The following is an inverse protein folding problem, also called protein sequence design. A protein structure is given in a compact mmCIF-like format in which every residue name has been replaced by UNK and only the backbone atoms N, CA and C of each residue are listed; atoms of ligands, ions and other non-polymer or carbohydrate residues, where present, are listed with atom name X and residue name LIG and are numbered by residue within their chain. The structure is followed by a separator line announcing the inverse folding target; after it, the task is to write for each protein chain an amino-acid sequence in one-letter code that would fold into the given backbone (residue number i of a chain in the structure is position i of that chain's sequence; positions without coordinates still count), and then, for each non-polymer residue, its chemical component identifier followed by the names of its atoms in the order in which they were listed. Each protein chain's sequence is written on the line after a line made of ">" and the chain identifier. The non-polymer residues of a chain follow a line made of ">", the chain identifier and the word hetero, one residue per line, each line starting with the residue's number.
data_IF_144182415397
#
_entry.id   IF_144182415397
#
_cell.length_a   1.000
_cell.length_b   1.000
_cell.length_c   1.000
_cell.angle_alpha   90.00
_cell.angle_beta   90.00
_cell.angle_gamma   90.00
#
_symmetry.space_group_name_H-M   'P 1'
#
loop_
_entity.id
_entity.type
_entity.pdbx_description
1 polymer ?
#
# COMPACT_ATOMS: atom_id res chain seq x y z
N UNK A 1 -35.62 1.69 10.93
CA UNK A 1 -34.78 2.22 10.00
C UNK A 1 -33.78 2.05 9.76
N UNK A 2 -33.11 1.93 11.43
CA UNK A 2 -31.71 2.44 12.01
C UNK A 2 -30.74 0.76 11.55
N UNK A 3 -31.64 -0.22 11.51
CA UNK A 3 -30.94 -1.67 11.27
C UNK A 3 -30.85 -2.04 10.07
N UNK A 4 -31.93 -1.50 8.89
CA UNK A 4 -31.63 -2.30 7.66
C UNK A 4 -30.26 -1.07 6.78
N UNK A 5 -30.20 0.22 7.54
CA UNK A 5 -29.15 1.10 7.53
C UNK A 5 -27.71 0.43 7.75
N UNK A 6 -27.87 -0.37 8.98
CA UNK A 6 -26.38 -0.78 9.34
C UNK A 6 -26.34 -2.58 8.48
N UNK A 7 -27.59 -3.26 8.29
CA UNK A 7 -26.99 -4.39 7.63
C UNK A 7 -26.58 -4.44 5.74
N UNK A 8 -26.89 -3.10 4.90
CA UNK A 8 -26.68 -2.19 4.05
C UNK A 8 -24.93 -1.74 3.79
N UNK A 9 -24.71 -1.48 5.19
CA UNK A 9 -23.52 -0.57 5.33
C UNK A 9 -22.60 -1.70 5.48
N UNK A 10 -22.50 -3.13 6.27
CA UNK A 10 -22.08 -4.32 6.36
C UNK A 10 -21.93 -5.37 5.23
N UNK A 11 -23.02 -5.68 4.24
CA UNK A 11 -23.15 -5.82 3.14
C UNK A 11 -22.14 -5.47 2.38
N UNK A 12 -22.27 -3.40 2.13
CA UNK A 12 -21.50 -3.32 0.84
C UNK A 12 -20.21 -3.22 1.81
N UNK A 13 -19.65 -2.88 2.80
CA UNK A 13 -18.29 -3.34 3.28
C UNK A 13 -18.02 -4.81 3.01
N UNK A 14 -18.43 -5.68 3.25
CA UNK A 14 -18.13 -7.19 2.99
C UNK A 14 -17.93 -7.24 1.13
N UNK A 15 -19.19 -6.84 0.62
CA UNK A 15 -18.22 -6.73 -0.71
C UNK A 15 -17.34 -6.62 -1.26
N UNK A 16 -17.18 -4.82 -1.02
CA UNK A 16 -15.62 -4.09 -1.30
C UNK A 16 -15.11 -5.46 -0.82
N UNK A 17 -14.71 -5.70 0.60
CA UNK A 17 -13.85 -6.63 1.14
C UNK A 17 -13.63 -7.58 0.05
N UNK A 18 -14.77 -8.43 -0.11
CA UNK A 18 -14.65 -9.94 -0.76
C UNK A 18 -13.85 -9.32 -2.35
N UNK A 19 -14.85 -8.21 -2.68
CA UNK A 19 -14.13 -7.77 -3.98
C UNK A 19 -12.45 -6.86 -4.47
N UNK A 20 -11.98 -7.03 -2.92
CA UNK A 20 -10.21 -6.23 -3.16
C UNK A 20 -9.69 -7.80 -3.02
N UNK A 21 -10.49 -8.34 -2.21
CA UNK A 21 -9.60 -9.96 -2.04
C UNK A 21 -9.54 -10.42 -3.34
N UNK A 22 -10.46 -10.34 -4.38
CA UNK A 22 -10.94 -11.18 -5.36
C UNK A 22 -9.74 -10.83 -6.39
N UNK A 23 -9.76 -8.86 -6.35
CA UNK A 23 -8.20 -8.50 -7.14
C UNK A 23 -6.93 -8.87 -6.61
N UNK A 24 -6.77 -8.62 -5.53
CA UNK A 24 -5.77 -9.48 -4.65
C UNK A 24 -5.63 -11.17 -4.95
N UNK A 25 -6.35 -12.03 -5.12
CA UNK A 25 -6.21 -13.33 -5.74
C UNK A 25 -6.14 -13.83 -7.02
N UNK A 26 -6.43 -12.77 -8.04
CA UNK A 26 -6.71 -13.18 -8.99
C UNK A 26 -6.55 -12.00 -10.23
N UNK A 27 -6.54 -10.60 -9.77
CA UNK A 27 -6.17 -9.80 -10.86
C UNK A 27 -5.21 -9.66 -11.73
N UNK A 28 -5.32 -8.58 -12.75
CA UNK A 28 -3.91 -8.21 -13.74
C UNK A 28 -2.49 -7.44 -12.65
N UNK A 29 -1.24 -7.66 -12.69
CA UNK A 29 0.13 -7.20 -12.34
C UNK A 29 -0.56 -5.46 -11.66
N UNK A 30 -1.20 -4.99 -12.97
CA UNK A 30 -2.06 -3.68 -12.87
C UNK A 30 -2.83 -2.89 -11.85
N UNK A 31 -3.72 -4.19 -12.00
CA UNK A 31 -4.83 -4.17 -10.85
C UNK A 31 -4.45 -4.13 -9.51
N UNK A 32 -3.37 -5.14 -9.15
CA UNK A 32 -2.69 -5.32 -7.84
C UNK A 32 -1.94 -4.41 -7.82
N UNK A 33 -1.34 -3.32 -8.63
CA UNK A 33 -0.64 -2.38 -8.05
C UNK A 33 -1.49 -1.43 -8.17
N UNK A 34 -2.45 -0.95 -8.76
CA UNK A 34 -3.83 -0.02 -8.18
C UNK A 34 -4.42 -0.12 -7.16
N UNK A 35 -4.57 -1.71 -6.45
CA UNK A 35 -5.26 -1.54 -5.26
C UNK A 35 -4.40 -1.43 -3.92
N UNK A 36 -2.94 -1.75 -4.71
CA UNK A 36 -2.09 -1.36 -3.74
C UNK A 36 -1.70 0.17 -3.18
N UNK A 37 -1.97 0.76 -3.88
CA UNK A 37 -1.97 2.36 -4.79
C UNK A 37 -2.92 3.06 -3.28
N UNK A 38 -4.34 2.32 -3.77
CA UNK A 38 -5.05 2.07 -2.41
C UNK A 38 -5.57 1.85 -0.94
N UNK A 39 -4.22 1.19 -0.93
CA UNK A 39 -4.03 0.84 0.20
C UNK A 39 -2.95 1.80 1.37
N UNK A 40 -1.88 2.19 0.73
CA UNK A 40 -0.80 3.56 0.22
C UNK A 40 -1.26 5.03 0.83
N UNK A 41 -2.69 5.19 -0.05
CA UNK A 41 -3.30 6.50 0.03
C UNK A 41 -4.55 6.28 1.45
N UNK A 42 -3.90 6.98 2.24
CA UNK A 42 -4.87 6.72 3.18
C UNK A 42 -6.00 7.51 3.34
N UNK A 43 -5.77 9.00 2.77
CA UNK A 43 -6.82 9.95 3.22
C UNK A 43 -7.24 9.44 1.86
N UNK A 44 -7.04 8.81 0.48
CA UNK A 44 -7.32 8.86 -0.68
C UNK A 44 -7.84 10.01 -1.58
N UNK A 45 -6.87 10.83 -1.55
CA UNK A 45 -6.86 12.08 -2.02
C UNK A 45 -5.75 11.92 -3.68
N UNK A 46 -5.68 11.01 -4.22
CA UNK A 46 -5.20 10.11 -4.83
C UNK A 46 -3.42 10.49 -5.24
N UNK A 47 -2.55 11.27 -4.41
CA UNK A 47 -1.33 10.91 -4.17
C UNK A 47 -0.84 10.48 -2.43
N UNK A 48 -0.03 9.47 -2.59
CA UNK A 48 0.37 9.19 -1.42
C UNK A 48 2.12 10.25 -0.67
N UNK A 49 1.62 10.93 0.12
CA UNK A 49 2.67 11.32 0.94
C UNK A 49 3.54 10.45 1.49
N UNK A 50 4.55 11.14 2.13
CA UNK A 50 5.81 10.15 2.85
C UNK A 50 5.54 9.96 4.35
N UNK A 51 4.40 10.88 4.80
CA UNK A 51 3.77 9.94 5.87
C UNK A 51 2.99 8.92 5.88
N UNK A 52 2.18 9.25 5.26
CA UNK A 52 1.28 7.63 4.82
C UNK A 52 1.90 7.04 4.19
N UNK A 53 2.94 6.74 3.39
CA UNK A 53 3.71 5.47 3.43
C UNK A 53 4.49 5.31 4.51
N UNK A 54 5.25 6.26 5.52
CA UNK A 54 5.50 5.79 6.68
C UNK A 54 4.41 5.08 7.52
N UNK A 55 3.46 5.36 7.35
CA UNK A 55 1.84 5.21 8.46
C UNK A 55 2.36 3.56 8.08
N UNK A 56 2.19 3.42 6.70
CA UNK A 56 1.59 2.21 6.35
C UNK A 56 2.67 0.85 6.83
N UNK A 57 3.89 1.27 6.35
CA UNK A 57 5.03 0.93 6.64
C UNK A 57 4.97 0.11 8.31
N UNK A 58 5.11 0.85 9.42
CA UNK A 58 4.68 0.83 10.25
C UNK A 58 3.80 -0.19 10.82
N UNK A 59 2.73 0.07 10.43
CA UNK A 59 1.34 -0.60 10.40
C UNK A 59 1.28 -1.78 10.05
N UNK A 60 2.12 -2.45 8.70
CA UNK A 60 2.29 -3.55 8.59
C UNK A 60 3.31 -4.02 8.94
N UNK A 61 4.35 -3.18 9.58
CA UNK A 61 5.74 -3.79 10.90
C UNK A 61 4.62 -4.50 12.29
N UNK A 62 3.86 -3.28 12.61
CA UNK A 62 2.63 -4.05 13.78
C UNK A 62 1.82 -4.77 13.22
N UNK A 63 1.55 -5.14 12.37
CA UNK A 63 0.95 -6.74 11.83
C UNK A 63 1.32 -7.96 11.82
N UNK A 64 2.61 -7.68 11.50
CA UNK A 64 3.54 -8.82 11.00
C UNK A 64 4.58 -9.39 12.14
N UNK A 65 4.12 -8.38 13.38
CA UNK A 65 4.86 -8.94 14.53
C UNK A 65 5.28 -10.24 14.79
N UNK A 66 6.69 -10.34 15.28
CA UNK A 66 7.22 -11.10 15.81
C UNK A 66 7.76 -12.79 14.67
N UNK A 67 8.01 -12.76 13.46
CA UNK A 67 8.12 -13.98 12.79
C UNK A 67 9.62 -13.85 11.96
N UNK A 68 10.27 -12.66 11.78
CA UNK A 68 11.48 -12.98 11.71
C UNK A 68 12.57 -11.25 11.91
N UNK A 69 13.19 -11.83 13.13
CA UNK A 69 14.22 -11.60 13.68
C UNK A 69 14.63 -9.76 13.99
N UNK A 70 15.72 -9.52 14.78
CA UNK A 70 16.05 -8.49 15.39
C UNK A 70 15.94 -7.27 14.74
N UNK A 71 14.66 -5.75 15.79
CA UNK A 71 15.04 -4.68 15.38
C UNK A 71 16.37 -3.88 14.19
N UNK A 72 14.89 -4.09 13.39
CA UNK A 72 15.81 -2.95 12.22
C UNK A 72 15.27 -1.75 12.83
N UNK A 73 15.76 -1.09 13.09
CA UNK A 73 16.22 0.31 13.82
C UNK A 73 15.45 1.44 13.17
N UNK A 74 14.68 2.35 14.24
CA UNK A 74 13.75 3.04 13.24
C UNK A 74 13.78 3.87 12.39
N UNK A 75 15.28 3.93 12.56
CA UNK A 75 16.37 5.14 11.44
C UNK A 75 16.25 4.29 10.03
N UNK A 76 16.85 3.47 10.61
CA UNK A 76 17.07 2.48 9.19
C UNK A 76 15.58 2.14 8.55
N UNK A 77 14.34 2.00 9.13
CA UNK A 77 13.07 1.76 8.51
C UNK A 77 12.56 3.50 7.60
N UNK A 78 13.13 4.33 8.33
CA UNK A 78 12.84 5.84 7.63
C UNK A 78 13.68 5.98 6.51
N UNK A 79 15.01 5.63 6.70
CA UNK A 79 15.72 5.96 5.75
C UNK A 79 15.27 5.28 4.16
N UNK A 80 14.68 3.88 4.62
CA UNK A 80 14.43 3.26 3.77
C UNK A 80 12.99 3.61 2.84
N UNK A 81 12.66 4.00 3.47
CA UNK A 81 10.81 4.84 3.34
C UNK A 81 11.92 6.26 2.12
N UNK A 82 12.33 6.74 2.81
CA UNK A 82 12.94 7.89 2.17
C UNK A 82 13.36 7.99 0.79
N UNK A 83 14.56 6.83 0.67
CA UNK A 83 14.87 6.45 -0.51
C UNK A 83 14.63 5.87 -1.39
N UNK A 84 13.15 5.18 -0.97
CA UNK A 84 12.34 4.56 -2.21
C UNK A 84 11.02 5.87 -2.17
N UNK A 85 10.62 6.40 -1.87
CA UNK A 85 10.00 7.57 -1.90
C UNK A 85 10.64 8.85 -2.91
N UNK A 86 11.94 8.81 -2.56
CA UNK A 86 12.64 9.69 -3.75
C UNK A 86 12.76 9.04 -5.17
N UNK A 87 12.72 7.71 -5.07
CA UNK A 87 12.83 7.07 -6.33
C UNK A 87 11.11 7.06 -7.17
N UNK A 88 10.49 7.01 -6.37
CA UNK A 88 8.77 7.16 -6.94
C UNK A 88 8.62 9.07 -7.00
N UNK A 89 8.93 9.40 -6.52
CA UNK A 89 8.50 10.83 -6.89
C UNK A 89 9.62 11.52 -7.78
N UNK A 90 9.37 11.40 -9.22
CA UNK A 90 9.96 11.68 -9.98
C UNK A 90 9.98 13.04 -10.49
N UNK A 91 9.13 13.70 -10.10
CA UNK A 91 9.08 15.01 -10.47
C UNK A 91 9.39 16.52 -9.14
N UNK A 92 9.63 15.63 -8.09
CA UNK A 92 10.03 16.37 -6.51
C UNK A 92 9.20 17.44 -6.06
N UNK A 93 7.69 16.97 -6.52
CA UNK A 93 7.17 17.40 -5.78
C UNK A 93 6.53 17.27 -4.52
N UNK A 94 7.25 16.41 -3.77
CA UNK A 94 6.78 15.84 -2.39
C UNK A 94 5.60 14.73 -2.13
N UNK A 95 5.01 14.25 -3.40
CA UNK A 95 4.03 13.51 -3.12
C UNK A 95 4.16 12.37 -4.18
N UNK A 96 3.57 11.38 -4.06
CA UNK A 96 3.53 9.81 -5.14
C UNK A 96 2.48 9.56 -6.14
N UNK A 97 2.41 10.36 -7.42
CA UNK A 97 1.03 9.85 -8.04
C UNK A 97 0.78 8.62 -8.65
N UNK A 98 -0.41 7.98 -8.76
CA UNK A 98 -0.74 6.74 -9.31
C UNK A 98 -0.29 6.38 -10.68
N UNK A 99 0.48 7.39 -11.32
CA UNK A 99 1.26 7.47 -12.62
C UNK A 99 2.51 7.16 -12.44
N UNK A 100 3.57 7.97 -11.56
CA UNK A 100 4.68 8.08 -11.01
C UNK A 100 4.84 6.66 -10.09
N UNK A 101 3.41 6.01 -9.61
CA UNK A 101 4.06 4.52 -8.67
C UNK A 101 4.05 3.57 -9.52
N UNK A 102 3.21 3.58 -10.91
CA UNK A 102 2.96 2.50 -11.74
C UNK A 102 4.50 2.39 -12.67
N UNK A 103 4.61 3.97 -12.99
CA UNK A 103 5.79 3.69 -14.05
C UNK A 103 6.90 3.22 -13.32
N UNK A 104 7.21 3.56 -11.73
CA UNK A 104 8.62 3.28 -10.43
C UNK A 104 7.97 1.90 -10.92
N UNK A 105 7.38 1.17 -10.73
CA UNK A 105 6.85 -0.13 -10.46
C UNK A 105 7.45 -0.93 -11.58
N UNK A 106 7.42 -0.45 -13.18
CA UNK A 106 7.60 -1.10 -14.03
C UNK A 106 8.59 -1.01 -14.76
N UNK A 107 9.72 0.35 -13.96
CA UNK A 107 10.87 0.64 -14.40
C UNK A 107 11.89 0.31 -13.49
N UNK A 108 11.50 -0.20 -12.38
CA UNK A 108 12.55 -0.59 -11.29
C UNK A 108 12.49 -1.91 -10.74
N UNK A 109 12.83 -2.77 -10.72
CA UNK A 109 12.70 -4.29 -10.57
C UNK A 109 13.46 -4.20 -9.10
N UNK A 110 13.86 -3.80 -8.14
CA UNK A 110 13.71 -3.98 -6.89
C UNK A 110 13.05 -3.38 -6.18
N UNK A 111 12.19 -2.36 -6.54
CA UNK A 111 11.08 -1.51 -6.08
C UNK A 111 9.83 -2.95 -6.22
N UNK A 112 9.52 -3.39 -7.49
CA UNK A 112 8.60 -4.16 -7.65
C UNK A 112 8.78 -5.53 -6.86
N UNK A 113 9.93 -5.84 -6.55
CA UNK A 113 10.00 -7.05 -5.63
C UNK A 113 9.83 -6.90 -4.30
N UNK A 114 10.14 -5.12 -3.72
CA UNK A 114 9.91 -4.96 -2.41
C UNK A 114 8.80 -4.97 -2.25
N UNK A 115 7.72 -4.15 -3.65
CA UNK A 115 5.98 -3.95 -2.80
C UNK A 115 5.44 -5.65 -3.22
N UNK A 116 5.93 -6.35 -4.35
CA UNK A 116 5.64 -7.81 -4.48
C UNK A 116 5.68 -8.69 -2.82
N UNK A 117 6.62 -8.29 -1.97
CA UNK A 117 6.80 -9.27 -0.69
C UNK A 117 5.43 -8.54 0.41
N UNK A 118 5.43 -7.48 -0.15
CA UNK A 118 3.99 -7.36 0.81
C UNK A 118 2.98 -7.59 -0.04
N UNK A 119 2.85 -7.86 -0.90
CA UNK A 119 1.52 -8.81 -1.75
C UNK A 119 1.67 -10.38 -1.62
N UNK A 120 2.74 -11.26 -1.31
CA UNK A 120 2.81 -12.61 -1.04
C UNK A 120 3.19 -12.85 0.58
N UNK A 121 2.80 -11.75 1.48
CA UNK A 121 2.78 -11.72 2.95
C UNK A 121 1.10 -12.13 3.55
N UNK A 122 -0.28 -12.24 2.24
CA UNK A 122 -1.36 -12.02 2.60
C UNK A 122 -2.02 -12.95 2.45
#
# INVERSE_FOLDING_TARGET
>A
MGLELFGLITRRYFQDFVQNLSILSRGSLDEKLRWAFTLYDIDGDGCITREEMTDIVNAVYDLMGKVSEPSVDDNTVKEKVDRIFQKMDKNKDGVVTLDEFLECCQSDADISSSMAVFDSSI
#
